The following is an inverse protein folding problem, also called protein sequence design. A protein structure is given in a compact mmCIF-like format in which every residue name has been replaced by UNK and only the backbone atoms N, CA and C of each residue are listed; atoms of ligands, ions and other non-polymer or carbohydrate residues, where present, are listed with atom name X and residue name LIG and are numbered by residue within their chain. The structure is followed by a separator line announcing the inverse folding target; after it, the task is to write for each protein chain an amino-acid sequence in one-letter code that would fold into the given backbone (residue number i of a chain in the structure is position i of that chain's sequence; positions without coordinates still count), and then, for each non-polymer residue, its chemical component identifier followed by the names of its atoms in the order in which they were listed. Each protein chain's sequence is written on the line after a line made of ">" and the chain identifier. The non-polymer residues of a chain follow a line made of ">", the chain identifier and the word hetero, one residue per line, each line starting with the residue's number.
data_IF_052082696016
#
_entry.id   IF_052082696016
#
_cell.length_a   1.000
_cell.length_b   1.000
_cell.length_c   1.000
_cell.angle_alpha   90.00
_cell.angle_beta   90.00
_cell.angle_gamma   90.00
#
_symmetry.space_group_name_H-M   'P 1'
#
loop_
_entity.id
_entity.type
_entity.pdbx_description
1 polymer ?
#
# COMPACT_ATOMS: atom_id res chain seq x y z
N UNK A 1 10.28 20.68 -3.69
CA UNK A 1 9.29 19.41 -2.85
C UNK A 1 10.38 18.68 -1.72
N UNK A 2 10.12 18.21 -0.73
CA UNK A 2 10.09 17.33 -0.15
C UNK A 2 10.62 16.14 -0.89
N UNK A 3 11.11 14.61 -1.16
CA UNK A 3 11.46 13.42 -1.14
C UNK A 3 10.07 12.87 -1.07
N UNK A 4 9.61 12.67 0.00
CA UNK A 4 8.80 12.18 1.01
C UNK A 4 7.26 12.58 0.25
N UNK A 5 7.05 14.11 -0.21
CA UNK A 5 5.96 14.52 -0.80
C UNK A 5 6.02 13.91 -2.32
N UNK A 6 6.86 14.08 -3.30
CA UNK A 6 6.68 13.67 -4.65
C UNK A 6 6.40 12.12 -4.46
N UNK A 7 7.04 11.58 -3.68
CA UNK A 7 6.93 10.01 -3.81
C UNK A 7 4.95 9.83 -3.17
N UNK A 8 4.32 10.62 -2.57
CA UNK A 8 3.29 10.65 -1.97
C UNK A 8 2.24 11.36 -3.10
N UNK A 9 2.79 12.36 -4.00
CA UNK A 9 1.66 12.27 -5.02
C UNK A 9 2.55 11.50 -5.84
N UNK A 10 3.36 10.89 -6.26
CA UNK A 10 3.25 10.04 -7.25
C UNK A 10 2.34 8.42 -6.88
N UNK A 11 2.23 8.00 -5.87
CA UNK A 11 1.24 6.97 -4.92
C UNK A 11 -0.22 7.20 -5.52
N UNK A 12 -0.35 8.58 -5.31
CA UNK A 12 -2.45 8.66 -5.70
C UNK A 12 -1.99 8.74 -7.46
N UNK A 13 -1.35 9.78 -8.10
CA UNK A 13 -0.80 9.61 -9.74
C UNK A 13 -1.29 8.03 -10.55
N UNK A 14 -0.39 7.18 -9.59
CA UNK A 14 -0.28 5.95 -10.36
C UNK A 14 -1.55 5.37 -9.85
N UNK A 15 -2.69 5.56 -8.74
CA UNK A 15 -3.94 5.17 -8.87
C UNK A 15 -4.93 5.50 -9.93
N UNK A 16 -4.98 6.86 -10.16
CA UNK A 16 -5.58 7.44 -11.28
C UNK A 16 -5.26 6.66 -12.34
N UNK A 17 -3.76 6.86 -12.53
CA UNK A 17 -2.87 5.85 -13.97
C UNK A 17 -3.48 4.47 -14.19
N UNK A 18 -3.30 4.22 -13.33
CA UNK A 18 -4.09 2.60 -13.61
C UNK A 18 -4.88 2.14 -13.50
N UNK A 19 -6.03 2.98 -13.07
CA UNK A 19 -7.93 3.34 -13.36
C UNK A 19 -8.02 3.67 -14.32
N UNK A 20 -6.95 4.61 -15.31
CA UNK A 20 -7.36 5.39 -17.19
C UNK A 20 -7.01 4.01 -17.88
N UNK A 21 -5.88 3.58 -17.68
CA UNK A 21 -5.22 2.28 -18.25
C UNK A 21 -6.19 0.93 -18.28
N UNK A 22 -7.53 0.90 -17.74
CA UNK A 22 -8.40 -0.28 -17.99
C UNK A 22 -8.31 -1.22 -16.52
N UNK A 23 -8.35 -0.81 -15.18
CA UNK A 23 -8.08 -1.63 -14.13
C UNK A 23 -8.95 -0.87 -13.30
N UNK A 24 -10.11 0.17 -13.61
CA UNK A 24 -10.88 0.61 -12.55
C UNK A 24 -11.90 -0.14 -12.21
N UNK A 25 -12.50 -0.54 -13.16
CA UNK A 25 -13.53 -2.02 -12.98
C UNK A 25 -13.07 -2.99 -11.78
N UNK A 26 -11.65 -3.55 -12.16
CA UNK A 26 -11.05 -4.60 -11.00
C UNK A 26 -10.49 -3.96 -9.89
N UNK A 27 -9.92 -2.63 -9.64
CA UNK A 27 -9.83 -2.05 -8.30
C UNK A 27 -10.98 -1.35 -7.51
N UNK A 28 -12.42 -1.31 -8.04
CA UNK A 28 -14.03 -1.31 -7.67
C UNK A 28 -14.40 -2.17 -7.04
N UNK A 29 -13.56 -3.37 -7.92
CA UNK A 29 -14.43 -5.29 -7.32
C UNK A 29 -13.46 -5.44 -6.15
N UNK A 30 -12.46 -5.10 -5.95
CA UNK A 30 -11.34 -5.83 -5.29
C UNK A 30 -12.10 -6.09 -3.56
N UNK A 31 -12.57 -4.66 -2.84
CA UNK A 31 -13.46 -5.06 -1.79
C UNK A 31 -14.76 -3.71 -1.65
N UNK A 32 -15.88 -4.46 -0.88
CA UNK A 32 -16.76 -3.06 -0.85
C UNK A 32 -16.10 -1.95 -0.16
N UNK A 33 -14.95 -2.20 0.98
CA UNK A 33 -14.87 -1.09 1.61
C UNK A 33 -13.37 -0.96 1.78
N UNK A 34 -12.93 0.15 2.81
CA UNK A 34 -11.49 0.34 2.63
C UNK A 34 -10.39 -0.77 3.37
N UNK A 35 -10.83 -1.67 4.18
CA UNK A 35 -10.26 -2.55 5.39
C UNK A 35 -10.05 -3.29 4.20
N UNK A 36 -11.29 -3.59 4.08
CA UNK A 36 -11.08 -5.04 2.27
C UNK A 36 -9.88 -4.68 1.70
N UNK A 37 -10.38 -3.71 1.05
CA UNK A 37 -8.80 -3.45 0.02
C UNK A 37 -7.81 -4.02 0.24
N UNK A 38 -7.45 -3.38 1.67
CA UNK A 38 -6.17 -3.07 2.08
C UNK A 38 -5.96 -4.47 2.26
N UNK A 39 -6.98 -5.10 2.73
CA UNK A 39 -6.58 -6.79 2.86
C UNK A 39 -6.03 -7.78 1.80
N UNK A 40 -6.69 -7.07 0.69
CA UNK A 40 -6.62 -8.02 -0.60
C UNK A 40 -5.54 -7.09 -1.74
N UNK A 41 -4.38 -6.19 -0.79
CA UNK A 41 -3.30 -5.62 -1.72
C UNK A 41 -2.49 -6.92 -1.98
N UNK A 42 -2.10 -8.16 -1.10
CA UNK A 42 -1.48 -8.93 -0.75
C UNK A 42 -1.46 -9.96 -2.08
N UNK A 43 -2.72 -10.35 -2.32
CA UNK A 43 -3.57 -10.67 -3.03
C UNK A 43 -3.28 -10.31 -4.72
N UNK A 44 -3.18 -8.93 -4.45
CA UNK A 44 -3.75 -8.26 -5.92
C UNK A 44 -1.91 -8.26 -6.09
N UNK A 45 -0.98 -8.27 -5.75
CA UNK A 45 0.25 -8.19 -5.42
C UNK A 45 1.04 -9.74 -6.27
N UNK A 46 0.77 -10.87 -6.04
CA UNK A 46 0.54 -12.35 -5.98
C UNK A 46 -0.21 -12.52 -7.30
N UNK A 47 -1.18 -11.82 -7.45
CA UNK A 47 -1.92 -12.06 -9.07
C UNK A 47 -1.20 -11.39 -10.12
N UNK A 48 -0.76 -10.34 -10.06
CA UNK A 48 0.10 -9.64 -10.92
C UNK A 48 1.55 -10.13 -11.35
N UNK A 49 2.22 -10.39 -10.23
CA UNK A 49 3.74 -11.63 -10.45
C UNK A 49 3.22 -12.76 -11.06
N UNK A 50 2.27 -13.81 -10.58
CA UNK A 50 2.21 -14.85 -11.01
C UNK A 50 1.01 -15.01 -12.42
N UNK A 51 0.02 -14.17 -12.28
CA UNK A 51 -1.04 -14.56 -13.45
C UNK A 51 -0.74 -13.64 -14.59
N UNK A 52 -0.38 -12.30 -14.49
CA UNK A 52 -0.46 -11.36 -15.94
C UNK A 52 0.68 -10.94 -16.16
N UNK A 53 1.97 -10.65 -15.16
CA UNK A 53 3.30 -10.27 -15.50
C UNK A 53 4.60 -11.65 -15.72
N UNK A 54 4.25 -12.56 -14.58
CA UNK A 54 4.84 -13.63 -14.53
C UNK A 54 6.48 -13.37 -14.33
N UNK A 55 6.12 -11.83 -13.74
CA UNK A 55 7.86 -11.44 -13.79
C UNK A 55 8.93 -11.87 -12.61
N UNK A 56 8.32 -12.08 -11.34
CA UNK A 56 9.31 -12.38 -9.87
C UNK A 56 9.42 -11.34 -9.43
N UNK A 57 8.25 -10.42 -9.29
CA UNK A 57 7.65 -9.43 -8.86
C UNK A 57 8.21 -9.26 -7.06
N UNK A 58 8.44 -8.70 -6.40
CA UNK A 58 8.68 -8.58 -5.11
C UNK A 58 7.87 -7.24 -4.69
N UNK A 59 6.20 -7.89 -4.50
CA UNK A 59 5.68 -7.23 -3.69
C UNK A 59 5.62 -6.63 -2.30
N UNK A 60 5.16 -5.75 -1.47
CA UNK A 60 5.44 -5.22 -0.60
C UNK A 60 4.23 -6.14 0.44
N UNK A 61 3.98 -6.45 1.34
CA UNK A 61 2.88 -6.92 2.05
C UNK A 61 2.13 -6.14 3.16
N UNK A 62 1.15 -6.31 3.55
CA UNK A 62 -0.05 -5.54 4.00
C UNK A 62 -0.71 -6.12 5.28
N UNK A 63 -0.70 -5.68 5.97
CA UNK A 63 -1.38 -6.40 7.53
C UNK A 63 -2.64 -5.48 7.97
N UNK A 64 -4.12 -5.67 8.16
CA UNK A 64 -4.70 -4.47 8.81
C UNK A 64 -5.16 -4.90 10.12
N UNK A 65 -5.55 -3.76 11.08
CA UNK A 65 -5.88 -4.19 12.16
C UNK A 65 -7.20 -2.98 12.31
N UNK A 66 -8.10 -3.52 12.67
CA UNK A 66 -9.36 -2.40 13.16
C UNK A 66 -9.21 -1.83 14.58
N UNK A 67 -9.08 -0.95 14.85
CA UNK A 67 -9.06 -0.32 16.07
C UNK A 67 -10.89 -0.29 16.55
N UNK A 68 -10.54 0.21 18.20
CA UNK A 68 -12.13 0.06 18.90
C UNK A 68 -13.05 1.54 18.77
N UNK A 69 -11.92 2.28 17.89
CA UNK A 69 -12.45 3.54 17.37
C UNK A 69 -12.50 4.10 16.10
N UNK A 70 -12.56 2.57 15.45
CA UNK A 70 -13.14 2.84 13.98
C UNK A 70 -11.52 3.06 13.25
N UNK A 71 -10.79 3.31 13.47
CA UNK A 71 -9.76 3.99 12.74
C UNK A 71 -8.48 2.21 12.32
N UNK A 72 -8.16 2.33 11.74
CA UNK A 72 -7.55 1.49 10.76
C UNK A 72 -6.02 1.63 10.92
N UNK A 73 -5.27 0.42 11.95
CA UNK A 73 -3.85 -0.11 12.11
C UNK A 73 -3.16 -0.42 10.79
N UNK A 74 -2.40 -0.09 9.70
CA UNK A 74 -2.26 -0.53 8.52
C UNK A 74 -0.78 -1.29 8.50
N UNK A 75 0.01 -1.94 8.53
CA UNK A 75 1.13 -2.30 8.46
C UNK A 75 1.96 -2.66 7.43
N UNK A 76 2.65 -2.08 6.71
CA UNK A 76 3.25 -2.55 5.37
C UNK A 76 4.89 -2.98 6.05
N UNK A 77 4.82 -3.86 4.94
CA UNK A 77 5.85 -4.33 5.20
C UNK A 77 7.13 -4.43 3.57
N UNK A 78 8.75 -4.35 3.67
CA UNK A 78 9.11 -4.15 1.93
C UNK A 78 10.25 -4.24 2.36
N UNK A 79 10.49 -4.97 1.18
CA UNK A 79 12.57 -5.32 0.78
C UNK A 79 13.09 -3.95 0.07
N UNK A 80 11.99 -2.83 0.04
CA UNK A 80 12.12 -1.34 -0.86
C UNK A 80 12.38 -0.25 0.48
N UNK A 81 13.67 0.11 0.83
CA UNK A 81 13.32 1.27 2.62
C UNK A 81 13.21 2.17 1.38
N UNK A 82 12.48 3.35 2.02
CA UNK A 82 12.09 4.30 1.82
C UNK A 82 11.10 4.64 1.01
N UNK A 83 10.26 4.05 0.38
CA UNK A 83 8.75 3.94 -0.44
C UNK A 83 7.68 4.08 0.61
N UNK A 84 7.89 3.74 1.55
CA UNK A 84 6.38 4.21 2.17
C UNK A 84 5.38 5.06 1.80
N UNK A 85 6.14 6.50 1.40
CA UNK A 85 5.45 7.31 1.16
C UNK A 85 3.78 7.53 -0.17
N UNK A 86 4.66 6.58 -0.80
CA UNK A 86 3.57 5.60 -1.74
C UNK A 86 2.65 5.30 -1.67
N UNK A 87 2.70 4.59 -0.24
CA UNK A 87 1.48 4.14 0.31
C UNK A 87 0.39 5.08 0.75
N UNK A 88 1.09 6.07 1.55
CA UNK A 88 -0.13 7.26 1.80
C UNK A 88 -0.71 7.48 0.30
N UNK A 89 -0.22 7.91 -0.65
CA UNK A 89 -0.82 8.45 -1.76
C UNK A 89 -1.61 7.39 -2.23
N UNK A 90 -1.04 6.19 -2.47
CA UNK A 90 -2.40 5.50 -2.47
C UNK A 90 -3.64 5.02 -1.84
N UNK A 91 -3.71 4.96 -0.54
CA UNK A 91 -4.57 4.75 0.42
C UNK A 91 -5.70 5.98 0.36
N UNK A 92 -4.46 7.50 0.28
CA UNK A 92 -6.13 8.16 0.13
C UNK A 92 -6.77 8.27 -1.04
N UNK A 93 -5.90 8.13 -2.26
CA UNK A 93 -6.41 8.11 -3.74
C UNK A 93 -7.61 7.15 -3.69
N UNK A 94 -7.36 6.07 -3.50
CA UNK A 94 -8.28 4.73 -3.37
C UNK A 94 -9.45 5.44 -2.55
N UNK A 95 -9.42 5.76 -1.22
CA UNK A 95 -10.35 6.38 -0.59
C UNK A 95 -11.37 7.33 -1.00
N UNK A 96 -10.65 8.29 -1.66
CA UNK A 96 -11.26 9.35 -2.40
C UNK A 96 -12.22 8.98 -3.81
N UNK A 97 -11.32 7.93 -4.61
CA UNK A 97 -12.27 8.14 -5.92
C UNK A 97 -12.68 6.33 -6.04
N UNK A 98 -12.58 5.53 -5.16
CA UNK A 98 -13.21 4.26 -4.81
C UNK A 98 -14.14 4.68 -3.84
N UNK A 99 -14.09 4.87 -2.70
CA UNK A 99 -14.85 4.64 -1.79
C UNK A 99 -15.38 5.71 -1.30
N UNK A 100 -15.12 7.02 -1.96
CA UNK A 100 -15.28 8.75 -1.86
C UNK A 100 -15.93 9.17 -0.12
N UNK A 101 -14.73 8.37 0.59
CA UNK A 101 -14.45 8.86 1.92
C UNK A 101 -13.35 9.48 1.90
N UNK A 102 -13.08 10.74 3.01
CA UNK A 102 -12.21 11.21 3.09
C UNK A 102 -11.06 10.35 4.36
N UNK A 103 -9.92 10.62 4.48
CA UNK A 103 -9.04 9.99 5.42
C UNK A 103 -7.85 10.93 5.81
N UNK A 104 -7.56 10.77 7.22
CA UNK A 104 -6.08 10.96 7.39
C UNK A 104 -4.87 10.23 7.58
N UNK A 105 -4.06 9.79 7.39
CA UNK A 105 -3.25 8.88 7.10
C UNK A 105 -1.65 9.49 7.49
N UNK A 106 -1.73 8.59 9.23
CA UNK A 106 -0.32 9.09 9.93
C UNK A 106 0.99 8.06 9.95
N UNK A 107 1.82 8.48 9.99
CA UNK A 107 2.85 6.96 10.18
C UNK A 107 3.35 7.29 11.92
N UNK A 108 3.02 6.09 12.26
CA UNK A 108 3.10 5.49 13.80
C UNK A 108 4.19 5.06 14.38
N UNK A 109 5.26 4.43 13.70
CA UNK A 109 6.30 3.02 13.11
C UNK A 109 6.95 3.23 12.28
N UNK A 110 7.73 3.11 12.44
CA UNK A 110 9.05 2.66 11.13
C UNK A 110 9.92 2.32 11.85
N UNK A 111 10.52 0.87 11.22
CA UNK A 111 11.48 0.00 11.95
C UNK A 111 12.14 0.01 10.17
N UNK A 112 14.02 -0.02 10.41
CA UNK A 112 14.50 -0.57 8.95
C UNK A 112 15.36 -1.92 9.79
N UNK A 113 15.08 -2.99 9.27
CA UNK A 113 16.30 -3.88 9.66
C UNK A 113 17.74 -4.90 8.90
N UNK A 114 18.27 -5.22 9.26
CA UNK A 114 19.34 -5.79 7.69
C UNK A 114 18.81 -7.64 8.35
N UNK A 115 18.20 -8.19 7.64
CA UNK A 115 18.12 -9.85 7.60
C UNK A 115 18.86 -10.70 6.77
N UNK A 116 19.63 -11.66 7.04
CA UNK A 116 20.75 -12.51 6.43
C UNK A 116 19.94 -13.46 5.89
N UNK A 117 19.70 -13.51 4.63
CA UNK A 117 19.29 -15.01 3.62
C UNK A 117 20.19 -15.20 2.96
N UNK A 118 19.98 -16.48 2.62
CA UNK A 118 21.30 -17.96 2.15
C UNK A 118 21.80 -16.96 1.04
N UNK A 119 21.22 -15.78 0.39
CA UNK A 119 20.86 -14.88 -0.89
C UNK A 119 22.20 -13.85 -0.87
N UNK A 120 22.72 -13.96 0.63
CA UNK A 120 23.36 -12.33 1.31
C UNK A 120 22.56 -11.44 2.08
N UNK A 121 22.77 -10.33 2.59
CA UNK A 121 22.22 -9.38 3.48
C UNK A 121 21.05 -8.09 2.29
N UNK A 122 19.62 -8.25 3.39
CA UNK A 122 18.76 -7.76 2.81
C UNK A 122 18.41 -6.61 4.08
N UNK A 123 17.92 -5.67 3.37
CA UNK A 123 17.37 -4.52 4.23
C UNK A 123 15.97 -4.57 4.01
N UNK A 124 15.37 -5.21 5.40
CA UNK A 124 13.63 -4.88 5.02
C UNK A 124 13.11 -3.67 6.17
N UNK A 125 12.20 -3.39 5.62
CA UNK A 125 11.44 -1.90 6.24
C UNK A 125 9.75 -2.13 6.37
N UNK A 126 9.86 -1.83 7.88
CA UNK A 126 8.11 -2.35 8.48
C UNK A 126 7.98 -0.68 9.14
N UNK A 127 6.90 -0.07 7.92
CA UNK A 127 6.27 1.14 8.50
C UNK A 127 4.67 0.88 9.32
N UNK A 128 3.92 1.49 10.51
CA UNK A 128 3.00 1.26 10.95
C UNK A 128 2.07 2.90 10.69
N UNK A 129 1.21 2.98 9.71
CA UNK A 129 0.10 3.91 10.00
C UNK A 129 -0.97 3.61 10.70
N UNK A 130 -1.69 4.68 10.86
CA UNK A 130 -2.69 4.79 11.53
C UNK A 130 -3.32 5.71 10.61
N UNK A 131 -4.65 4.72 10.15
CA UNK A 131 -5.85 5.75 9.13
C UNK A 131 -7.15 5.95 10.16
N UNK A 132 -7.28 7.51 9.67
CA UNK A 132 -8.86 7.78 10.34
C UNK A 132 -9.70 8.41 9.49
N UNK A 133 -10.91 7.54 9.51
CA UNK A 133 -12.16 8.38 8.75
C UNK A 133 -12.96 9.50 9.17
#
# INVERSE_FOLDING_TARGET
>A
MPREQVWELYGGFLVEYIMEIGWDEFIRCMSPNLKGFLENLDSLHYFLDHVVYKAHLRGPSFRCEENADGSITLHYFTGRPGLYPIVKGVVCEVARVVFHIEISISVTGRIQRSVQMATGERIEEHVVFLIQV
#
